data_IF_408281947215
#
_entry.id   IF_408281947215
#
_cell.length_a   1.000
_cell.length_b   1.000
_cell.length_c   1.000
_cell.angle_alpha   90.00
_cell.angle_beta   90.00
_cell.angle_gamma   90.00
#
_symmetry.space_group_name_H-M   'P 1'
#
loop_
_entity.id
_entity.type
_entity.pdbx_description
1 polymer ?
#
# COMPACT_ATOMS: atom_id res chain seq x y z
N UNK A 1 1.72 52.12 -20.05
CA UNK A 1 0.63 51.73 -19.50
C UNK A 1 -0.49 50.76 -20.46
N UNK A 2 -0.08 48.93 -20.57
CA UNK A 2 -0.89 48.57 -21.61
C UNK A 2 -2.50 48.18 -21.09
N UNK A 3 -3.81 48.89 -21.17
CA UNK A 3 -4.65 48.59 -21.04
C UNK A 3 -5.20 47.79 -21.69
N UNK A 4 -5.70 46.64 -20.98
CA UNK A 4 -6.31 45.00 -21.30
C UNK A 4 -7.52 45.25 -21.45
N UNK A 5 -8.24 46.15 -22.92
CA UNK A 5 -9.47 45.86 -22.88
C UNK A 5 -10.20 44.52 -23.11
N UNK A 6 -10.52 43.71 -21.95
CA UNK A 6 -10.67 42.32 -22.43
C UNK A 6 -12.57 42.37 -22.37
N UNK A 7 -13.06 42.55 -23.68
CA UNK A 7 -14.47 42.14 -23.76
C UNK A 7 -15.45 41.22 -22.61
N UNK A 8 -16.51 41.88 -22.06
CA UNK A 8 -17.40 41.59 -21.13
C UNK A 8 -17.34 39.54 -21.29
N UNK A 9 -17.71 39.22 -22.85
CA UNK A 9 -17.73 37.82 -23.01
C UNK A 9 -16.22 36.54 -22.86
N UNK A 10 -14.83 37.74 -23.24
CA UNK A 10 -13.43 36.81 -22.30
C UNK A 10 -13.93 37.01 -21.30
N UNK A 11 -13.94 37.55 -20.69
CA UNK A 11 -14.09 37.75 -18.82
C UNK A 11 -14.53 36.70 -18.87
N UNK A 12 -16.00 36.48 -19.05
CA UNK A 12 -16.73 35.25 -18.51
C UNK A 12 -16.20 34.38 -18.91
N UNK A 13 -15.35 33.63 -20.44
CA UNK A 13 -15.13 32.90 -20.67
C UNK A 13 -13.62 32.28 -19.65
N UNK A 14 -12.95 33.35 -19.15
CA UNK A 14 -11.89 32.97 -18.41
C UNK A 14 -12.52 33.24 -16.57
N UNK A 15 -13.70 33.07 -16.45
CA UNK A 15 -14.27 32.98 -15.50
C UNK A 15 -14.76 31.74 -14.95
N UNK A 16 -15.36 30.98 -16.57
CA UNK A 16 -16.07 29.68 -16.35
C UNK A 16 -14.91 28.48 -16.39
N UNK A 17 -13.64 29.27 -16.85
CA UNK A 17 -12.45 28.19 -17.24
C UNK A 17 -11.82 28.11 -15.87
N UNK A 18 -11.34 28.80 -15.21
CA UNK A 18 -11.29 28.84 -13.67
C UNK A 18 -11.53 28.68 -12.51
N UNK A 19 -13.39 28.74 -13.03
CA UNK A 19 -14.43 27.36 -12.36
C UNK A 19 -13.83 26.06 -12.49
N UNK A 20 -14.11 25.49 -13.79
CA UNK A 20 -13.56 24.74 -14.07
C UNK A 20 -12.73 23.84 -13.97
N UNK A 21 -11.54 24.50 -13.33
CA UNK A 21 -10.08 23.97 -13.07
C UNK A 21 -9.56 24.19 -11.70
N UNK A 22 -10.58 24.53 -11.14
CA UNK A 22 -11.18 24.78 -9.54
C UNK A 22 -11.63 23.71 -9.20
N UNK A 23 -12.90 22.92 -10.24
CA UNK A 23 -13.18 21.64 -9.92
C UNK A 23 -12.53 20.22 -9.89
N UNK A 24 -11.43 20.80 -10.92
CA UNK A 24 -10.90 19.18 -11.05
C UNK A 24 -9.75 18.69 -10.20
N UNK A 25 -9.57 19.38 -8.84
CA UNK A 25 -8.59 19.11 -7.94
C UNK A 25 -8.56 18.00 -7.16
N UNK A 26 -9.62 17.52 -6.71
CA UNK A 26 -9.92 16.39 -5.84
C UNK A 26 -9.78 14.97 -6.44
N UNK A 27 -9.14 14.06 -7.36
CA UNK A 27 -8.95 12.95 -7.10
C UNK A 27 -7.86 12.53 -5.75
N UNK A 28 -8.51 11.88 -4.83
CA UNK A 28 -8.28 11.56 -3.78
C UNK A 28 -7.51 9.98 -4.66
N UNK A 29 -5.87 10.02 -5.07
CA UNK A 29 -5.19 8.87 -5.36
C UNK A 29 -5.27 8.06 -3.97
N UNK A 30 -6.47 7.01 -3.27
CA UNK A 30 -6.46 6.32 -2.31
C UNK A 30 -5.95 5.36 -2.95
N UNK A 31 -4.93 4.85 -3.24
CA UNK A 31 -4.53 2.96 -3.45
C UNK A 31 -5.24 1.87 -2.53
N UNK A 32 -6.41 1.49 -3.52
CA UNK A 32 -7.45 0.51 -2.79
C UNK A 32 -6.24 -0.36 -1.66
N UNK A 33 -6.68 -0.40 -0.55
CA UNK A 33 -6.15 -1.81 -0.12
C UNK A 33 -6.69 -2.96 -0.25
N UNK A 34 -5.62 -3.66 -0.29
CA UNK A 34 -6.00 -5.20 -1.14
C UNK A 34 -6.18 -6.27 0.05
N UNK A 35 -6.73 -7.01 0.05
CA UNK A 35 -7.37 -8.23 1.28
C UNK A 35 -7.97 -9.56 1.00
N UNK A 36 -6.73 -10.64 1.23
CA UNK A 36 -6.80 -11.78 0.68
C UNK A 36 -8.03 -12.28 1.44
N UNK A 37 -8.69 -13.33 1.16
CA UNK A 37 -9.88 -14.35 1.65
C UNK A 37 -9.07 -15.61 1.36
N UNK A 38 -9.03 -15.91 2.75
CA UNK A 38 -8.49 -17.40 2.89
C UNK A 38 -10.24 -18.49 3.75
N UNK A 39 -10.43 -19.72 2.89
CA UNK A 39 -11.20 -19.81 3.13
C UNK A 39 -10.49 -21.07 3.65
N UNK A 40 -11.14 -22.26 4.49
CA UNK A 40 -10.73 -23.52 4.93
C UNK A 40 -11.97 -23.85 5.30
N UNK A 41 -12.34 -25.59 5.56
CA UNK A 41 -13.53 -25.92 5.69
C UNK A 41 -14.34 -25.21 6.37
N UNK A 42 -15.01 -24.65 4.65
CA UNK A 42 -16.19 -23.56 4.93
C UNK A 42 -16.39 -21.90 5.49
N UNK A 43 -14.99 -22.09 6.85
CA UNK A 43 -14.71 -20.92 7.22
C UNK A 43 -13.79 -19.48 6.57
N UNK A 44 -13.79 -18.45 7.03
CA UNK A 44 -13.32 -17.68 6.02
C UNK A 44 -12.36 -16.83 7.05
N UNK A 45 -11.00 -16.50 6.77
CA UNK A 45 -10.35 -14.97 7.12
C UNK A 45 -9.75 -14.02 6.21
N UNK A 46 -10.16 -12.97 6.46
CA UNK A 46 -9.86 -11.97 5.93
C UNK A 46 -8.14 -11.32 6.32
N UNK A 47 -7.62 -11.43 5.42
CA UNK A 47 -6.36 -10.13 5.50
C UNK A 47 -5.82 -8.84 5.12
N UNK A 48 -4.94 -8.42 5.36
CA UNK A 48 -5.09 -7.26 4.66
C UNK A 48 -3.48 -7.79 4.01
N UNK A 49 -3.40 -6.79 2.88
CA UNK A 49 -2.18 -7.82 2.14
C UNK A 49 -1.44 -6.12 1.59
N UNK A 50 -2.03 -4.79 2.07
CA UNK A 50 -1.13 -3.55 2.07
C UNK A 50 -1.63 -2.67 3.14
N UNK A 51 -0.78 -2.73 4.26
CA UNK A 51 -0.72 -1.76 5.22
C UNK A 51 -0.99 -0.61 4.31
N UNK A 52 -1.75 -0.12 4.97
CA UNK A 52 -1.67 1.30 4.65
C UNK A 52 -0.54 2.17 5.65
N UNK A 53 0.71 2.68 4.75
CA UNK A 53 1.92 3.33 5.59
C UNK A 53 1.00 3.80 6.94
N UNK A 54 1.60 2.68 8.11
CA UNK A 54 0.66 3.11 9.18
C UNK A 54 1.11 4.07 10.03
N UNK A 55 0.41 5.08 9.67
CA UNK A 55 -0.09 6.34 10.36
C UNK A 55 0.13 6.64 11.95
N UNK A 56 1.22 6.04 12.26
CA UNK A 56 1.27 6.72 13.90
C UNK A 56 3.01 6.22 14.67
N UNK A 57 3.92 6.32 14.17
CA UNK A 57 4.53 7.03 15.07
C UNK A 57 6.68 7.29 14.45
N UNK A 58 6.64 8.18 14.17
CA UNK A 58 7.60 9.39 14.09
C UNK A 58 9.33 8.26 14.73
N UNK A 59 9.38 7.27 14.14
CA UNK A 59 10.24 6.40 14.02
C UNK A 59 11.23 5.89 12.73
N UNK A 60 10.42 6.38 11.97
CA UNK A 60 11.10 6.23 10.54
C UNK A 60 11.69 6.90 9.80
N UNK A 61 11.45 8.37 10.56
CA UNK A 61 12.46 9.84 9.63
C UNK A 61 13.63 9.25 10.38
N UNK A 62 14.53 8.69 11.42
CA UNK A 62 15.61 8.66 11.93
C UNK A 62 16.44 7.43 11.33
N UNK A 63 15.67 6.53 10.69
CA UNK A 63 16.01 5.42 10.30
C UNK A 63 16.60 5.85 8.62
N UNK A 64 16.15 6.68 8.19
CA UNK A 64 16.79 7.15 6.52
C UNK A 64 17.24 7.76 6.59
N UNK A 65 17.54 8.55 7.97
CA UNK A 65 18.82 9.32 8.17
C UNK A 65 20.29 8.79 8.62
N UNK A 66 20.16 7.81 8.69
CA UNK A 66 21.01 6.90 9.26
C UNK A 66 21.84 6.12 8.05
N UNK A 67 21.03 5.57 6.41
CA UNK A 67 21.84 4.96 5.59
C UNK A 67 21.97 6.37 4.77
N UNK A 68 22.25 7.36 4.84
CA UNK A 68 23.04 8.20 4.23
C UNK A 68 24.65 8.60 4.18
N UNK A 69 24.77 8.47 5.37
CA UNK A 69 26.20 8.42 6.04
C UNK A 69 26.89 7.35 6.17
N UNK A 70 26.45 6.08 6.40
CA UNK A 70 27.28 4.72 5.94
C UNK A 70 27.83 4.35 4.88
N UNK A 71 28.07 5.41 4.17
CA UNK A 71 29.23 4.17 3.33
C UNK A 71 30.37 4.71 3.13
N UNK A 72 31.07 3.86 4.18
CA UNK A 72 32.18 3.25 4.50
C UNK A 72 32.23 2.15 5.42
N UNK A 73 32.80 0.98 5.00
CA UNK A 73 33.91 0.50 5.29
C UNK A 73 32.75 -1.25 6.58
N UNK A 74 33.44 -2.47 6.19
CA UNK A 74 33.41 -3.72 6.76
C UNK A 74 32.39 -4.39 7.30
N UNK A 75 32.22 -5.42 6.10
CA UNK A 75 31.87 -6.64 6.53
C UNK A 75 32.07 -6.84 8.44
N UNK A 76 30.82 -7.41 8.71
CA UNK A 76 30.57 -8.66 9.67
C UNK A 76 29.15 -9.58 9.92
N UNK A 77 30.00 -11.02 9.26
CA UNK A 77 28.50 -12.17 9.10
C UNK A 77 27.58 -12.11 10.43
N UNK A 78 26.32 -11.50 10.48
CA UNK A 78 25.54 -11.88 11.14
C UNK A 78 23.60 -11.58 10.56
N UNK A 79 23.60 -11.91 9.00
CA UNK A 79 22.71 -11.01 8.82
C UNK A 79 21.53 -11.97 8.59
N UNK A 80 21.76 -13.64 8.55
CA UNK A 80 20.80 -14.46 8.21
C UNK A 80 19.72 -14.92 8.86
N UNK A 81 19.42 -14.10 10.28
CA UNK A 81 18.39 -14.07 10.80
C UNK A 81 17.61 -13.10 11.08
N UNK A 82 17.83 -11.65 10.53
CA UNK A 82 17.43 -10.16 10.47
C UNK A 82 17.00 -10.27 9.34
N UNK A 83 17.54 -10.65 8.19
CA UNK A 83 17.03 -10.89 7.07
C UNK A 83 15.30 -11.48 6.26
N UNK A 84 15.19 -12.27 7.03
CA UNK A 84 13.68 -13.21 7.23
C UNK A 84 12.58 -12.50 7.76
N UNK A 85 13.06 -11.21 8.97
CA UNK A 85 12.28 -10.67 9.38
C UNK A 85 12.10 -9.32 8.62
N UNK A 86 12.89 -8.57 8.19
CA UNK A 86 12.89 -7.63 7.16
C UNK A 86 12.22 -8.19 5.90
N UNK A 87 11.97 -9.14 5.23
CA UNK A 87 11.02 -9.59 4.39
C UNK A 87 9.68 -10.17 4.12
N UNK A 88 9.89 -10.02 5.65
CA UNK A 88 7.84 -9.99 6.05
C UNK A 88 7.68 -8.82 5.66
N UNK A 89 8.28 -7.74 5.64
CA UNK A 89 7.49 -6.46 5.33
C UNK A 89 7.86 -5.82 3.80
N UNK A 90 8.03 -6.92 2.96
CA UNK A 90 7.69 -6.54 1.34
C UNK A 90 6.46 -5.92 1.41
N UNK A 91 5.94 -5.35 0.50
CA UNK A 91 4.26 -4.84 0.79
C UNK A 91 3.66 -6.02 -0.32
N UNK A 92 2.95 -6.55 0.72
CA UNK A 92 1.98 -7.78 -0.10
C UNK A 92 0.90 -7.33 -0.43
N UNK A 93 0.79 -7.98 -1.68
CA UNK A 93 0.04 -7.95 -3.21
C UNK A 93 -0.80 -9.32 -2.91
N UNK A 94 -2.26 -8.81 -4.39
CA UNK A 94 -3.22 -9.93 -4.44
C UNK A 94 -1.93 -10.93 -4.64
N UNK A 95 -0.73 -11.07 -5.62
CA UNK A 95 0.00 -11.97 -6.48
C UNK A 95 0.27 -12.79 -4.91
N UNK A 96 0.42 -12.22 -4.19
CA UNK A 96 1.06 -13.25 -2.73
C UNK A 96 -0.07 -13.81 -2.27
N UNK A 97 -1.41 -14.10 -2.64
CA UNK A 97 -2.64 -14.58 -2.01
C UNK A 97 -2.71 -15.90 -2.29
N UNK A 98 -2.48 -16.87 -1.54
CA UNK A 98 -2.30 -18.24 -2.65
C UNK A 98 -2.61 -18.90 -1.42
N UNK A 99 -2.93 -20.34 -1.58
CA UNK A 99 -3.42 -21.40 -0.40
C UNK A 99 -2.16 -21.77 0.30
N UNK A 100 -0.42 -21.84 -0.34
CA UNK A 100 0.65 -21.50 1.04
C UNK A 100 0.69 -20.77 1.57
N UNK A 101 0.34 -18.98 0.91
CA UNK A 101 0.23 -18.22 1.86
C UNK A 101 -0.74 -17.88 3.28
N UNK A 102 -1.76 -18.67 3.44
CA UNK A 102 -2.87 -18.89 4.04
C UNK A 102 -2.96 -20.42 5.17
N UNK A 103 -1.53 -21.00 5.02
CA UNK A 103 -1.22 -21.98 5.58
C UNK A 103 -0.32 -21.84 6.51
N UNK A 104 0.79 -20.81 5.66
CA UNK A 104 1.75 -20.36 6.39
C UNK A 104 1.28 -18.92 7.61
N UNK A 105 0.01 -18.98 7.50
CA UNK A 105 -0.11 -17.32 8.36
C UNK A 105 -0.76 -18.32 9.31
N UNK A 106 -0.80 -19.42 9.66
CA UNK A 106 -0.98 -20.24 10.65
C UNK A 106 -2.94 -20.21 11.34
N UNK A 107 -3.70 -19.58 10.65
CA UNK A 107 -5.08 -19.55 10.87
C UNK A 107 -5.73 -20.68 11.64
N UNK A 108 -6.76 -20.19 12.98
CA UNK A 108 -7.01 -20.99 13.56
C UNK A 108 -8.13 -21.53 12.87
N UNK A 109 -8.77 -21.18 11.87
CA UNK A 109 -9.74 -21.53 10.60
C UNK A 109 -9.07 -22.44 9.70
N UNK A 110 -7.73 -22.61 9.62
CA UNK A 110 -6.77 -23.57 8.57
C UNK A 110 -5.92 -24.50 9.21
N UNK A 111 -5.97 -24.60 10.74
CA UNK A 111 -5.86 -25.90 11.52
C UNK A 111 -5.90 -27.47 11.02
N UNK A 112 -4.38 -27.74 10.65
CA UNK A 112 -4.86 -29.32 10.08
C UNK A 112 -5.67 -29.16 8.48
N UNK A 113 -5.75 -28.41 8.31
CA UNK A 113 -5.84 -28.47 6.13
C UNK A 113 -4.84 -28.39 5.52
N UNK A 114 -5.09 -28.76 4.53
CA UNK A 114 -4.18 -28.87 3.27
C UNK A 114 -4.39 -28.21 2.55
N UNK A 115 -3.53 -28.30 1.26
CA UNK A 115 -3.86 -26.85 0.43
C UNK A 115 -5.16 -27.31 -0.29
N UNK A 116 -5.34 -28.13 -0.74
CA UNK A 116 -6.44 -28.43 -1.07
C UNK A 116 -7.85 -28.22 -0.78
N UNK A 117 -7.67 -28.16 0.89
CA UNK A 117 -8.92 -27.88 1.64
C UNK A 117 -8.61 -26.12 1.63
N UNK A 118 -7.72 -25.33 0.71
CA UNK A 118 -7.82 -23.86 1.31
C UNK A 118 -8.55 -23.48 0.03
N UNK A 119 -9.47 -22.58 -0.01
CA UNK A 119 -9.46 -21.78 -1.30
C UNK A 119 -9.19 -19.69 -1.13
N UNK A 120 -8.54 -19.56 -1.67
CA UNK A 120 -7.78 -18.01 -1.79
C UNK A 120 -8.90 -16.80 -2.73
N UNK A 121 -9.35 -15.85 -2.01
CA UNK A 121 -9.43 -14.85 -3.20
C UNK A 121 -9.01 -13.60 -2.52
N UNK A 122 -8.80 -13.10 -3.81
CA UNK A 122 -8.10 -11.20 -3.22
C UNK A 122 -9.32 -10.26 -4.07
N UNK A 123 -9.82 -9.81 -3.02
CA UNK A 123 -10.43 -8.75 -3.34
C UNK A 123 -9.90 -6.95 -2.80
N UNK A 124 -10.42 -5.76 -3.58
CA UNK A 124 -10.16 -4.30 -3.16
C UNK A 124 -11.22 -3.76 -2.59
N UNK A 125 -11.48 -2.78 -1.48
CA UNK A 125 -12.56 -2.09 -1.07
C UNK A 125 -12.57 -0.98 -1.32
#
# INVERSE_FOLDING_TARGET
MSSTWSSPRSIQLLLLLFTFLSVTSLVAASTPTSFCKCTCFSNSTIIPLNPAKSETSSGIDHVLRFYERDSLSSEIEHTDEYIKRAQKYRSLSCNDCNRKFCLDYELPTCKGAKEEDVYTTCFRK
#
